data_IF_965934283780
#
_entry.id   IF_965934283780
#
_cell.length_a   1.000
_cell.length_b   1.000
_cell.length_c   1.000
_cell.angle_alpha   90.00
_cell.angle_beta   90.00
_cell.angle_gamma   90.00
#
_symmetry.space_group_name_H-M   'P 1'
#
loop_
_entity.id
_entity.type
_entity.pdbx_description
1 polymer ?
#
# COMPACT_ATOMS: atom_id res chain seq x y z
N UNK A 1 -43.36 -13.30 -13.94
CA UNK A 1 -41.92 -13.69 -14.98
C UNK A 1 -41.02 -12.73 -14.94
N UNK A 2 -41.54 -11.17 -15.29
CA UNK A 2 -40.62 -9.94 -15.33
C UNK A 2 -40.44 -10.26 -13.90
N UNK A 3 -41.39 -9.46 -12.88
CA UNK A 3 -40.51 -9.48 -11.44
C UNK A 3 -39.74 -10.10 -11.09
N UNK A 4 -39.77 -11.75 -11.27
CA UNK A 4 -39.08 -12.73 -10.58
C UNK A 4 -37.64 -12.71 -11.28
N UNK A 5 -37.50 -12.64 -12.69
CA UNK A 5 -35.85 -12.12 -13.32
C UNK A 5 -35.88 -11.00 -12.69
N UNK A 6 -36.22 -9.59 -12.39
CA UNK A 6 -35.60 -8.32 -11.61
C UNK A 6 -35.23 -8.66 -10.02
N UNK A 7 -35.99 -9.53 -9.58
CA UNK A 7 -35.30 -10.15 -8.21
C UNK A 7 -34.20 -11.04 -8.03
N UNK A 8 -34.73 -11.86 -8.58
CA UNK A 8 -33.08 -13.08 -9.02
C UNK A 8 -31.80 -11.44 -9.31
N UNK A 9 -31.73 -11.22 -10.27
CA UNK A 9 -30.77 -10.48 -10.74
C UNK A 9 -30.35 -9.47 -9.51
N UNK A 10 -30.82 -8.82 -8.81
CA UNK A 10 -30.55 -8.30 -7.41
C UNK A 10 -29.94 -9.06 -6.71
N UNK A 11 -30.51 -10.09 -6.47
CA UNK A 11 -29.99 -10.97 -5.54
C UNK A 11 -28.55 -11.98 -5.80
N UNK A 12 -28.59 -12.12 -7.05
CA UNK A 12 -27.36 -12.38 -7.72
C UNK A 12 -25.99 -11.09 -7.71
N UNK A 13 -26.44 -10.23 -8.05
CA UNK A 13 -25.51 -8.79 -7.59
C UNK A 13 -25.32 -8.74 -6.77
N UNK A 14 -26.12 -8.65 -5.51
CA UNK A 14 -26.03 -8.40 -4.38
C UNK A 14 -24.78 -9.84 -3.79
N UNK A 15 -24.91 -10.69 -3.87
CA UNK A 15 -24.10 -12.13 -3.89
C UNK A 15 -22.53 -11.60 -4.05
N UNK A 16 -22.71 -11.10 -5.67
CA UNK A 16 -21.49 -11.01 -6.22
C UNK A 16 -20.44 -9.73 -4.97
N UNK A 17 -21.33 -8.55 -4.85
CA UNK A 17 -20.99 -8.08 -3.69
C UNK A 17 -20.07 -8.06 -2.21
N UNK A 18 -21.18 -9.23 -1.84
CA UNK A 18 -20.49 -10.02 -0.95
C UNK A 18 -19.12 -10.79 -1.14
N UNK A 19 -19.06 -11.47 -2.07
CA UNK A 19 -17.74 -12.02 -2.64
C UNK A 19 -16.58 -11.54 -2.99
N UNK A 20 -16.64 -10.10 -3.28
CA UNK A 20 -15.65 -9.24 -3.84
C UNK A 20 -15.22 -8.52 -2.44
N UNK A 21 -16.31 -8.28 -1.00
CA UNK A 21 -15.70 -7.92 0.13
C UNK A 21 -15.25 -8.60 0.58
N UNK A 22 -16.03 -10.29 0.63
CA UNK A 22 -14.83 -11.27 1.50
C UNK A 22 -13.11 -11.42 0.85
N UNK A 23 -13.16 -11.44 -0.30
CA UNK A 23 -11.82 -11.56 -1.12
C UNK A 23 -11.22 -10.23 -0.64
N UNK A 24 -11.31 -9.17 -0.90
CA UNK A 24 -10.90 -7.53 0.09
C UNK A 24 -10.47 -7.89 0.94
N UNK A 25 -11.37 -8.27 2.29
CA UNK A 25 -11.39 -8.92 3.35
C UNK A 25 -9.99 -9.58 3.16
N UNK A 26 -9.78 -10.83 2.86
CA UNK A 26 -8.85 -12.11 3.23
C UNK A 26 -7.56 -11.47 2.28
N UNK A 27 -7.55 -10.48 1.51
CA UNK A 27 -6.39 -9.64 1.02
C UNK A 27 -5.61 -8.61 1.85
N UNK A 28 -6.85 -8.35 2.76
CA UNK A 28 -5.97 -7.04 4.02
C UNK A 28 -5.63 -7.83 5.32
N UNK A 29 -6.45 -9.35 5.59
CA UNK A 29 -5.88 -10.10 6.40
C UNK A 29 -4.42 -10.67 6.16
N UNK A 30 -3.88 -11.15 5.08
CA UNK A 30 -2.53 -11.25 5.02
C UNK A 30 -1.85 -9.82 4.96
N UNK A 31 -0.14 -9.83 5.62
CA UNK A 31 0.99 -8.69 5.17
C UNK A 31 0.40 -8.73 3.64
N UNK A 32 0.45 -7.23 3.60
CA UNK A 32 0.60 -7.00 1.94
C UNK A 32 1.73 -7.61 1.09
N UNK A 33 1.64 -7.85 0.08
CA UNK A 33 2.53 -9.08 -1.06
C UNK A 33 3.47 -7.58 -0.87
N UNK A 34 4.77 -8.14 0.27
CA UNK A 34 5.65 -6.93 -0.49
C UNK A 34 5.85 -5.83 -0.48
N UNK A 35 5.47 -4.93 0.19
CA UNK A 35 6.10 -3.87 0.38
C UNK A 35 6.95 -3.51 0.52
N UNK A 36 7.94 -4.43 0.70
CA UNK A 36 9.72 -4.46 1.09
C UNK A 36 10.39 -5.30 0.23
N UNK A 37 10.11 -5.89 -1.01
CA UNK A 37 10.82 -6.49 -1.72
C UNK A 37 11.79 -6.05 -3.30
N UNK A 38 11.37 -4.94 -3.14
CA UNK A 38 12.15 -3.96 -4.11
C UNK A 38 12.52 -2.36 -3.65
N UNK A 39 13.69 -2.49 -3.27
CA UNK A 39 14.38 -1.68 -2.83
C UNK A 39 15.35 -2.26 -3.10
N UNK A 40 16.70 -1.48 -3.80
CA UNK A 40 17.87 -1.77 -3.84
C UNK A 40 18.62 -1.51 -2.65
N UNK A 41 19.54 -2.79 -2.07
CA UNK A 41 20.26 -1.89 -0.18
C UNK A 41 20.92 -1.25 -0.18
N UNK A 42 20.55 -0.11 -0.13
CA UNK A 42 21.44 1.30 -0.04
C UNK A 42 22.23 1.48 1.06
N UNK A 43 23.43 1.22 0.90
CA UNK A 43 24.42 2.13 2.20
C UNK A 43 24.14 2.86 2.98
N UNK A 44 24.07 2.91 4.25
CA UNK A 44 23.94 3.89 5.24
C UNK A 44 24.51 5.44 4.38
N UNK A 45 25.45 4.98 3.83
CA UNK A 45 25.56 6.56 3.26
C UNK A 45 25.22 6.51 2.23
N UNK A 46 24.53 6.36 1.53
CA UNK A 46 23.70 6.24 0.25
C UNK A 46 22.46 7.06 0.86
N UNK A 47 22.08 6.20 1.95
CA UNK A 47 20.48 6.89 2.64
C UNK A 47 21.07 8.72 3.03
N UNK A 48 22.12 8.29 3.74
CA UNK A 48 22.53 9.82 4.34
C UNK A 48 22.49 11.07 3.31
N UNK A 49 23.18 10.57 1.92
CA UNK A 49 23.76 11.35 1.06
C UNK A 49 22.49 12.14 0.33
N UNK A 50 21.34 11.41 0.25
CA UNK A 50 20.01 11.60 -0.53
C UNK A 50 19.37 12.10 0.65
N UNK A 51 19.22 12.47 2.05
CA UNK A 51 18.45 13.05 2.75
C UNK A 51 19.05 14.44 3.17
N UNK A 52 20.30 14.35 2.58
CA UNK A 52 21.12 15.70 2.51
C UNK A 52 20.82 16.90 1.71
N UNK A 53 20.42 15.88 0.56
CA UNK A 53 19.99 16.51 -0.62
C UNK A 53 19.13 16.75 -0.95
N UNK A 54 18.39 16.71 -0.12
CA UNK A 54 16.77 16.54 0.10
C UNK A 54 16.48 18.20 0.86
N UNK A 55 17.18 17.78 1.74
CA UNK A 55 17.43 19.09 2.97
C UNK A 55 17.78 20.48 2.24
N UNK A 56 18.55 20.27 1.51
CA UNK A 56 19.36 21.13 0.50
C UNK A 56 18.21 21.81 -0.25
N UNK A 57 17.05 21.08 -0.99
CA UNK A 57 16.05 21.48 -1.62
C UNK A 57 15.17 21.96 -1.27
N UNK A 58 14.92 21.43 -0.03
CA UNK A 58 13.44 22.09 0.51
C UNK A 58 14.06 23.49 1.62
N UNK A 59 15.01 23.72 1.48
CA UNK A 59 16.18 25.34 2.08
C UNK A 59 15.94 24.65 3.63
N UNK A 60 15.66 23.35 4.06
CA UNK A 60 15.96 22.65 5.41
C UNK A 60 17.74 23.27 5.87
N UNK A 61 17.61 23.47 7.39
CA UNK A 61 19.32 23.37 8.18
C UNK A 61 19.36 21.35 7.66
N UNK A 62 21.14 21.80 7.61
CA UNK A 62 21.65 19.80 7.20
C UNK A 62 20.82 19.20 8.47
N UNK A 63 21.18 18.21 8.36
CA UNK A 63 20.46 16.94 9.29
C UNK A 63 21.42 16.23 9.94
N UNK A 64 21.54 15.95 11.42
CA UNK A 64 22.17 15.11 12.08
C UNK A 64 22.04 13.66 12.07
N UNK A 65 22.94 13.46 11.52
CA UNK A 65 23.00 12.27 11.72
C UNK A 65 23.65 11.23 13.00
N UNK A 66 23.18 10.62 14.20
CA UNK A 66 23.68 10.14 15.00
C UNK A 66 24.40 8.68 14.63
N UNK A 67 25.85 8.77 15.11
CA UNK A 67 26.82 7.67 14.21
C UNK A 67 26.04 6.10 15.49
N UNK A 68 25.72 5.38 14.61
CA UNK A 68 24.65 4.26 14.96
C UNK A 68 25.58 3.42 15.80
N UNK A 69 25.05 2.63 17.05
CA UNK A 69 25.80 1.15 17.51
C UNK A 69 26.20 0.30 16.76
#
# INVERSE_FOLDING_TARGET
MHTEVCSFGRSASALLFIIEDFLSFIRQTHPPERTSDQGESFSADEVRAMITAEHKNLGLSEPVFRPGG
#
